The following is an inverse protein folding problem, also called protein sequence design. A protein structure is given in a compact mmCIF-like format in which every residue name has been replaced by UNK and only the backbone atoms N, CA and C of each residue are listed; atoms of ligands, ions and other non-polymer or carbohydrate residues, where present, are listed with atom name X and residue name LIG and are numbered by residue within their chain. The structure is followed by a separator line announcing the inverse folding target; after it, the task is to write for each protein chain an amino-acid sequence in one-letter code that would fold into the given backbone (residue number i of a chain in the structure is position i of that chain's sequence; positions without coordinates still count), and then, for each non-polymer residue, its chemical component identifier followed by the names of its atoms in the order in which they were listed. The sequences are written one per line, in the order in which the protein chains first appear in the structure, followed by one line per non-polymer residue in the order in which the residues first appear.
data_IF_695932119079
#
_entry.id   IF_695932119079
#
_cell.length_a   1.000
_cell.length_b   1.000
_cell.length_c   1.000
_cell.angle_alpha   90.00
_cell.angle_beta   90.00
_cell.angle_gamma   90.00
#
_symmetry.space_group_name_H-M   'P 1'
#
loop_
_entity.id
_entity.type
_entity.pdbx_description
1 polymer ?
#
# COMPACT_ATOMS: atom_id res chain seq x y z
N UNK A 1 14.16 -7.90 -5.23
CA UNK A 1 13.30 -8.86 -4.25
C UNK A 1 13.49 -10.17 -5.34
N UNK A 2 12.99 -11.41 -5.09
CA UNK A 2 13.05 -13.11 -5.73
C UNK A 2 11.47 -12.21 -6.84
N UNK A 3 10.57 -11.65 -5.85
CA UNK A 3 9.03 -11.54 -7.15
C UNK A 3 9.09 -9.84 -7.28
N UNK A 4 10.04 -9.26 -7.45
CA UNK A 4 10.29 -7.74 -7.13
C UNK A 4 11.43 -7.02 -8.62
N UNK A 5 10.92 -6.59 -9.44
CA UNK A 5 11.97 -5.77 -10.11
C UNK A 5 12.25 -3.93 -9.79
N UNK A 6 13.62 -3.67 -10.08
CA UNK A 6 13.74 -2.30 -9.52
C UNK A 6 13.28 -2.01 -10.82
N UNK A 7 12.63 -0.43 -10.83
CA UNK A 7 12.46 0.19 -12.27
C UNK A 7 12.89 2.03 -11.55
N UNK A 8 13.06 2.46 -12.48
CA UNK A 8 12.67 4.02 -11.69
C UNK A 8 11.80 4.93 -12.54
N UNK A 9 10.04 5.12 -10.86
CA UNK A 9 9.11 4.86 -11.50
C UNK A 9 8.40 5.92 -11.39
N UNK A 10 9.22 6.89 -11.36
CA UNK A 10 8.61 8.43 -11.04
C UNK A 10 7.45 8.59 -12.44
N UNK A 11 7.33 8.15 -13.41
CA UNK A 11 6.37 8.78 -14.44
C UNK A 11 5.60 7.64 -14.62
N UNK A 12 5.81 6.56 -13.51
CA UNK A 12 4.69 5.24 -14.33
C UNK A 12 3.36 5.30 -14.26
N UNK A 13 3.13 6.62 -13.83
CA UNK A 13 1.28 6.48 -14.18
C UNK A 13 0.84 7.43 -15.61
N UNK A 14 1.77 8.25 -15.45
CA UNK A 14 1.98 8.69 -16.45
C UNK A 14 1.98 8.11 -18.25
N UNK A 15 2.91 7.29 -17.99
CA UNK A 15 3.28 6.51 -19.32
C UNK A 15 1.39 5.32 -19.44
N UNK A 16 1.63 4.97 -18.40
CA UNK A 16 0.05 4.07 -18.07
C UNK A 16 -1.09 5.11 -18.78
N UNK A 17 -1.30 6.10 -17.89
CA UNK A 17 -2.60 6.90 -18.52
C UNK A 17 -2.35 7.18 -20.05
N UNK A 18 -1.02 7.62 -20.42
CA UNK A 18 -1.12 8.34 -22.18
C UNK A 18 -1.22 7.33 -23.02
N UNK A 19 -0.74 5.72 -22.94
CA UNK A 19 -1.38 4.39 -23.69
C UNK A 19 -2.59 4.14 -23.39
N UNK A 20 -3.65 4.31 -22.13
CA UNK A 20 -4.69 4.32 -21.96
C UNK A 20 -5.50 5.67 -22.91
N UNK A 21 -5.19 6.60 -22.51
CA UNK A 21 -5.62 7.89 -23.75
C UNK A 21 -5.54 7.67 -25.08
N UNK A 22 -4.32 7.08 -25.06
CA UNK A 22 -4.43 6.88 -27.06
C UNK A 22 -4.90 5.95 -27.20
N UNK A 23 -5.13 4.80 -26.53
CA UNK A 23 -6.38 3.48 -27.01
C UNK A 23 -7.66 3.77 -27.18
N UNK A 24 -8.48 5.06 -25.80
CA UNK A 24 -9.51 5.35 -25.58
C UNK A 24 -9.84 6.47 -26.79
N UNK A 25 -9.15 7.96 -27.44
CA UNK A 25 -9.29 8.32 -27.44
C UNK A 25 -9.79 9.69 -26.60
N UNK A 26 -9.52 10.98 -27.10
CA UNK A 26 -9.92 11.99 -26.10
C UNK A 26 -11.50 12.65 -26.05
N UNK A 27 -12.50 11.88 -26.60
CA UNK A 27 -14.08 12.00 -27.00
C UNK A 27 -14.46 11.09 -25.73
N UNK A 28 -13.92 10.11 -25.63
CA UNK A 28 -14.07 8.56 -24.81
C UNK A 28 -14.27 8.49 -23.40
N UNK A 29 -13.37 9.54 -22.74
CA UNK A 29 -12.91 10.18 -21.57
C UNK A 29 -13.70 11.08 -20.45
N UNK A 30 -14.27 11.30 -19.21
CA UNK A 30 -14.70 12.48 -18.91
C UNK A 30 -13.78 12.06 -17.56
N UNK A 31 -12.90 13.56 -16.52
CA UNK A 31 -12.63 13.40 -15.56
C UNK A 31 -12.93 14.50 -14.74
N UNK A 32 -13.26 14.43 -13.87
CA UNK A 32 -13.93 15.53 -12.35
C UNK A 32 -15.38 14.99 -12.25
N UNK A 33 -15.49 13.92 -12.70
CA UNK A 33 -16.92 13.54 -12.39
C UNK A 33 -17.03 12.50 -11.36
N UNK A 34 -17.33 12.80 -9.81
CA UNK A 34 -17.41 11.73 -8.64
C UNK A 34 -18.68 10.19 -8.92
N UNK A 35 -18.77 9.42 -9.10
CA UNK A 35 -19.59 8.65 -9.43
C UNK A 35 -20.76 7.97 -7.60
N UNK A 36 -21.31 8.23 -8.06
CA UNK A 36 -21.97 7.92 -6.42
C UNK A 36 -22.60 6.56 -6.37
N UNK A 37 -23.82 6.27 -7.35
CA UNK A 37 -24.56 5.50 -7.18
C UNK A 37 -24.79 4.53 -7.98
N UNK A 38 -24.75 3.42 -8.30
CA UNK A 38 -25.16 2.18 -9.28
C UNK A 38 -26.62 2.04 -9.38
N UNK A 39 -26.93 1.91 -10.61
CA UNK A 39 -28.57 1.72 -10.76
C UNK A 39 -28.66 0.09 -11.76
N UNK A 40 -29.37 -0.36 -10.87
CA UNK A 40 -30.35 -1.92 -11.50
C UNK A 40 -31.00 -1.34 -12.57
N UNK A 41 -31.44 -2.64 -13.72
CA UNK A 41 -32.59 -2.39 -14.28
C UNK A 41 -33.63 -2.63 -13.54
N UNK A 42 -34.39 -1.70 -14.17
CA UNK A 42 -35.80 -2.18 -13.98
C UNK A 42 -36.85 -3.04 -14.17
N UNK A 43 -36.08 -3.74 -15.14
CA UNK A 43 -37.08 -5.40 -15.57
C UNK A 43 -36.72 -5.94 -15.67
N UNK A 44 -35.02 -6.21 -15.42
CA UNK A 44 -34.44 -7.41 -15.41
C UNK A 44 -33.68 -7.55 -13.99
N UNK A 45 -34.24 -8.52 -12.56
CA UNK A 45 -33.37 -8.43 -11.23
C UNK A 45 -32.07 -8.84 -11.86
N UNK A 46 -31.60 -8.24 -10.80
CA UNK A 46 -29.90 -8.27 -10.53
C UNK A 46 -29.12 -8.18 -12.06
N UNK A 47 -29.66 -7.16 -12.89
CA UNK A 47 -28.74 -6.51 -14.04
C UNK A 47 -28.52 -5.32 -13.48
N UNK A 48 -27.43 -5.07 -13.93
CA UNK A 48 -26.60 -3.17 -13.82
C UNK A 48 -27.36 -2.44 -15.13
N UNK A 49 -27.73 -1.38 -14.93
CA UNK A 49 -28.40 -0.32 -16.00
C UNK A 49 -27.54 1.24 -16.11
N UNK A 50 -26.55 1.31 -15.22
CA UNK A 50 -26.08 2.87 -15.31
C UNK A 50 -25.36 2.87 -14.00
N UNK A 51 -25.10 4.35 -14.08
CA UNK A 51 -24.51 4.66 -12.77
C UNK A 51 -24.75 6.16 -12.53
N UNK A 52 -25.01 6.91 -11.49
CA UNK A 52 -24.59 7.88 -10.98
C UNK A 52 -24.04 9.40 -10.36
N UNK A 53 -23.46 10.13 -11.07
CA UNK A 53 -22.26 11.16 -10.35
C UNK A 53 -22.57 12.03 -10.81
N UNK A 54 -21.91 13.19 -9.98
CA UNK A 54 -21.62 14.59 -10.20
C UNK A 54 -20.65 15.45 -10.74
N UNK A 55 -20.03 16.41 -11.06
CA UNK A 55 -19.06 17.11 -11.61
C UNK A 55 -18.48 18.12 -9.60
N UNK A 56 -17.48 17.62 -9.98
CA UNK A 56 -16.88 18.16 -8.95
C UNK A 56 -16.07 20.07 -9.08
N UNK A 57 -16.58 20.41 -10.62
CA UNK A 57 -16.42 21.44 -11.42
C UNK A 57 -17.57 22.70 -11.48
N UNK A 58 -18.59 21.94 -12.12
CA UNK A 58 -19.81 22.58 -12.47
C UNK A 58 -20.63 21.63 -11.70
N UNK A 59 -22.10 22.38 -11.32
CA UNK A 59 -23.21 22.01 -11.05
C UNK A 59 -24.05 21.38 -11.90
N UNK A 60 -23.33 20.28 -12.39
CA UNK A 60 -24.04 18.83 -13.46
C UNK A 60 -24.13 17.58 -13.10
N UNK A 61 -25.46 16.54 -12.94
CA UNK A 61 -25.22 15.65 -12.63
C UNK A 61 -25.48 14.90 -14.28
N UNK A 62 -25.06 13.86 -13.45
CA UNK A 62 -24.86 12.80 -14.54
C UNK A 62 -25.08 11.22 -14.23
N UNK A 63 -26.01 11.08 -15.16
CA UNK A 63 -26.73 9.68 -15.23
C UNK A 63 -25.99 8.62 -16.29
N UNK A 64 -25.01 7.82 -16.58
CA UNK A 64 -24.57 6.73 -17.41
C UNK A 64 -25.56 5.71 -16.91
N UNK A 65 -25.86 5.38 -19.09
CA UNK A 65 -26.44 4.15 -18.76
C UNK A 65 -25.63 3.26 -19.69
N UNK A 66 -25.73 1.96 -19.11
CA UNK A 66 -24.19 1.04 -19.71
C UNK A 66 -25.04 -0.46 -19.89
N UNK A 67 -25.00 -0.85 -20.99
CA UNK A 67 -24.61 -2.51 -20.97
C UNK A 67 -23.45 -3.56 -20.09
N UNK A 68 -22.18 -2.86 -20.11
CA UNK A 68 -21.91 -3.68 -18.88
C UNK A 68 -20.64 -2.29 -18.10
N UNK A 69 -20.69 -2.57 -16.99
CA UNK A 69 -19.89 -1.83 -15.90
C UNK A 69 -18.82 -2.29 -14.85
N UNK A 70 -17.22 -1.63 -15.40
CA UNK A 70 -16.26 -1.97 -14.32
C UNK A 70 -16.21 -0.84 -13.32
N UNK A 71 -15.74 -1.35 -11.93
CA UNK A 71 -16.06 -0.17 -10.80
C UNK A 71 -14.68 -0.64 -10.14
N UNK A 72 -13.64 0.08 -10.63
CA UNK A 72 -12.35 0.26 -10.28
C UNK A 72 -11.48 1.04 -9.54
N UNK A 73 -12.17 1.35 -8.24
CA UNK A 73 -12.18 2.93 -7.42
C UNK A 73 -11.29 2.77 -6.74
N UNK A 74 -10.34 1.78 -6.66
CA UNK A 74 -9.63 1.23 -5.63
C UNK A 74 -10.32 1.04 -4.10
N UNK A 75 -9.28 0.94 -2.88
CA UNK A 75 -9.36 0.41 -1.92
C UNK A 75 -10.19 1.22 -0.95
N UNK A 76 -9.97 0.99 0.40
CA UNK A 76 -10.38 2.18 1.31
C UNK A 76 -9.40 2.35 2.32
N UNK A 77 -9.31 3.52 2.75
CA UNK A 77 -8.48 4.28 4.01
C UNK A 77 -8.97 5.37 4.72
N UNK A 78 -8.53 5.39 5.83
CA UNK A 78 -9.20 6.85 6.85
C UNK A 78 -10.48 6.12 7.23
N UNK A 79 -10.55 4.91 6.94
CA UNK A 79 -11.74 3.93 7.94
C UNK A 79 -11.23 4.36 9.64
N UNK A 80 -10.14 3.76 9.67
CA UNK A 80 -9.70 3.59 11.19
C UNK A 80 -8.91 5.02 11.81
N UNK A 81 -9.14 5.85 12.64
CA UNK A 81 -8.36 6.57 13.45
C UNK A 81 -6.88 6.05 13.00
N UNK A 82 -5.79 7.65 12.07
CA UNK A 82 -4.64 7.18 12.28
C UNK A 82 -3.89 7.92 13.14
N UNK A 83 -2.47 7.23 13.54
CA UNK A 83 -1.57 7.90 14.47
C UNK A 83 -1.58 9.08 14.86
N UNK A 84 -1.27 9.73 13.90
CA UNK A 84 -1.34 11.74 13.63
C UNK A 84 -2.93 11.89 13.56
N UNK A 85 -3.14 13.08 13.96
CA UNK A 85 -4.51 13.30 14.01
C UNK A 85 -4.99 14.74 13.67
N UNK A 86 -4.17 15.65 13.11
CA UNK A 86 -3.48 17.15 12.92
C UNK A 86 -3.71 17.18 11.26
N UNK A 87 -2.65 17.97 10.83
CA UNK A 87 -2.28 17.64 9.18
C UNK A 87 -1.93 16.50 8.48
N UNK A 88 -0.86 15.39 9.67
CA UNK A 88 -0.59 14.18 9.65
C UNK A 88 -1.40 13.02 9.01
N UNK A 89 -2.88 13.87 9.52
CA UNK A 89 -4.13 12.98 8.90
C UNK A 89 -4.23 12.54 7.33
N UNK A 90 -3.39 13.47 6.22
CA UNK A 90 -3.77 13.35 5.25
C UNK A 90 -2.40 12.27 4.87
N UNK A 91 -1.14 11.81 5.21
CA UNK A 91 -0.47 11.35 5.00
C UNK A 91 -0.44 9.49 5.41
N UNK A 92 -1.72 9.30 4.78
CA UNK A 92 -1.81 7.55 5.25
C UNK A 92 -0.72 6.75 4.01
N UNK A 93 -0.91 5.88 4.46
CA UNK A 93 0.22 4.66 3.09
C UNK A 93 -0.34 4.36 2.93
N UNK A 94 -1.78 4.16 2.37
CA UNK A 94 -2.15 3.69 0.95
C UNK A 94 -2.97 5.14 0.88
N UNK A 95 -3.51 4.87 -0.79
CA UNK A 95 -3.84 7.12 -0.90
C UNK A 95 -5.01 7.49 -0.19
N UNK A 96 -5.07 8.32 0.16
CA UNK A 96 -5.60 9.13 1.16
C UNK A 96 -6.89 9.53 0.81
N UNK A 97 -7.22 9.38 -1.07
CA UNK A 97 -8.37 9.75 -1.38
C UNK A 97 -9.38 8.36 -1.87
N UNK A 98 -8.78 7.29 -1.40
CA UNK A 98 -9.47 5.84 -1.45
C UNK A 98 -10.76 5.51 -0.51
N UNK A 99 -11.59 6.06 -0.44
CA UNK A 99 -12.87 5.96 -0.15
C UNK A 99 -13.23 4.80 0.18
N UNK A 100 -13.28 3.69 -0.60
CA UNK A 100 -13.84 2.48 -0.14
C UNK A 100 -15.35 2.70 -1.42
N UNK A 101 -15.23 3.57 -2.65
CA UNK A 101 -16.68 3.00 -3.45
C UNK A 101 -16.85 2.46 -4.23
N UNK A 102 -15.45 1.63 -4.62
CA UNK A 102 -15.38 0.09 -5.24
C UNK A 102 -16.51 -0.92 -4.15
N UNK A 103 -16.12 -0.77 -2.60
CA UNK A 103 -17.10 -1.63 -2.13
C UNK A 103 -18.48 -1.53 -1.99
N UNK A 104 -18.56 -0.43 -1.59
CA UNK A 104 -19.77 0.65 -0.96
C UNK A 104 -20.83 0.18 -2.50
N UNK A 105 -20.49 0.73 -3.32
CA UNK A 105 -21.66 0.94 -4.63
C UNK A 105 -21.56 -0.71 -4.86
N UNK A 106 -20.73 -1.70 -5.30
CA UNK A 106 -21.64 -2.44 -5.55
C UNK A 106 -22.39 -3.70 -4.76
N UNK A 107 -21.72 -3.27 -3.11
CA UNK A 107 -22.42 -4.23 -2.19
C UNK A 107 -23.84 -3.64 -2.01
N UNK A 108 -24.18 -2.15 -2.63
CA UNK A 108 -25.50 -1.35 -2.46
C UNK A 108 -26.31 -2.11 -3.58
N UNK A 109 -25.85 -3.00 -4.58
CA UNK A 109 -26.80 -3.04 -6.15
C UNK A 109 -26.38 -4.78 -5.51
N UNK A 110 -26.16 -5.30 -4.28
CA UNK A 110 -26.02 -6.70 -4.29
C UNK A 110 -25.45 -7.56 -4.93
N UNK A 111 -24.07 -7.02 -5.38
CA UNK A 111 -22.77 -7.69 -5.59
C UNK A 111 -22.53 -8.33 -4.48
N UNK A 112 -21.66 -9.71 -4.54
CA UNK A 112 -21.35 -10.36 -3.43
C UNK A 112 -20.18 -10.53 -3.02
N UNK A 113 -19.72 -9.88 -1.95
CA UNK A 113 -18.45 -9.54 -0.96
C UNK A 113 -18.03 -10.60 -0.73
N UNK A 114 -16.42 -10.68 -0.58
CA UNK A 114 -15.72 -11.82 -0.13
C UNK A 114 -14.56 -11.43 0.90
N UNK A 115 -13.89 -12.13 1.17
CA UNK A 115 -12.81 -11.93 2.57
C UNK A 115 -12.93 -10.32 3.01
N UNK A 116 -13.83 -9.56 3.26
CA UNK A 116 -14.00 -7.99 4.18
C UNK A 116 -13.58 -8.25 5.42
N UNK A 117 -13.55 -9.48 6.25
CA UNK A 117 -12.63 -9.33 7.12
C UNK A 117 -11.09 -8.97 7.50
N UNK A 118 -10.46 -9.39 5.95
CA UNK A 118 -9.27 -8.75 5.55
C UNK A 118 -8.55 -7.68 5.48
N UNK A 119 -7.61 -7.43 6.15
CA UNK A 119 -6.78 -6.63 6.26
C UNK A 119 -5.55 -6.25 6.47
N UNK A 120 -5.07 -5.28 5.51
CA UNK A 120 -3.90 -4.65 5.42
C UNK A 120 -2.73 -4.05 6.38
N UNK A 121 -2.26 -4.13 7.45
CA UNK A 121 -1.47 -3.40 8.51
C UNK A 121 -0.22 -3.35 7.60
N UNK A 122 0.61 -2.67 7.12
CA UNK A 122 1.98 -1.78 6.67
C UNK A 122 3.21 -2.39 8.08
N UNK A 123 3.74 -3.11 8.19
CA UNK A 123 4.85 -2.93 9.19
C UNK A 123 5.48 -1.81 9.61
N UNK A 124 5.44 -1.46 10.85
CA UNK A 124 6.31 -0.37 11.39
C UNK A 124 8.04 -0.48 11.55
N UNK A 125 9.07 -0.99 10.84
CA UNK A 125 10.32 -0.69 10.66
C UNK A 125 10.36 -0.82 9.35
N UNK A 126 9.22 -1.01 8.41
CA UNK A 126 9.04 -0.34 6.88
C UNK A 126 8.70 1.22 7.12
N UNK A 127 8.85 1.92 8.33
CA UNK A 127 8.67 3.07 8.50
C UNK A 127 9.60 4.17 9.05
N UNK A 128 10.64 4.76 8.87
CA UNK A 128 10.72 6.15 9.71
C UNK A 128 9.52 6.20 10.61
N UNK A 129 9.76 6.64 11.48
CA UNK A 129 8.54 7.05 12.91
C UNK A 129 7.61 8.20 12.45
N UNK A 130 7.96 8.89 10.83
CA UNK A 130 7.51 9.93 10.76
C UNK A 130 7.31 10.20 8.96
N UNK A 131 8.00 9.11 8.33
CA UNK A 131 7.61 8.94 6.72
C UNK A 131 7.20 8.40 6.78
N UNK A 132 6.09 7.87 5.78
CA UNK A 132 5.23 6.21 5.68
C UNK A 132 5.56 5.67 4.50
N UNK A 133 6.99 5.72 3.94
CA UNK A 133 7.51 5.74 2.38
C UNK A 133 7.65 4.52 2.51
N UNK A 134 8.25 3.56 1.12
CA UNK A 134 8.74 2.49 0.64
C UNK A 134 9.86 2.09 1.64
N UNK A 135 9.90 1.25 2.32
CA UNK A 135 10.78 0.52 2.76
C UNK A 135 11.57 -0.64 2.27
N UNK A 136 11.42 -1.13 0.90
CA UNK A 136 11.36 -2.10 0.27
C UNK A 136 12.27 -2.80 -0.18
N UNK A 137 13.50 -1.63 -0.78
CA UNK A 137 14.78 -1.95 -1.37
C UNK A 137 15.52 -1.45 0.06
N UNK A 138 15.55 -0.93 0.89
CA UNK A 138 15.70 -0.34 2.30
C UNK A 138 16.35 -1.97 2.88
N UNK A 139 14.91 -2.79 3.17
CA UNK A 139 14.66 -4.19 3.40
C UNK A 139 15.50 -5.15 2.95
N UNK A 140 16.16 -5.00 1.77
CA UNK A 140 16.37 -5.78 0.59
C UNK A 140 17.66 -5.85 -0.06
N UNK A 141 17.84 -4.57 0.32
CA UNK A 141 19.52 -4.10 0.54
C UNK A 141 20.64 -4.61 1.60
N UNK A 142 21.59 -4.44 1.82
CA UNK A 142 22.44 -5.16 3.00
C UNK A 142 21.97 -4.62 4.16
N UNK A 143 22.03 -5.90 4.72
CA UNK A 143 20.61 -6.11 6.03
C UNK A 143 21.12 -4.79 7.46
N UNK A 144 19.76 -3.59 7.10
CA UNK A 144 19.67 -3.44 8.53
C UNK A 144 19.73 -3.71 9.88
N UNK A 145 20.39 -3.82 10.42
CA UNK A 145 20.36 -4.07 12.28
C UNK A 145 19.22 -3.72 12.87
N UNK A 146 18.22 -4.21 13.52
CA UNK A 146 17.74 -3.65 14.37
C UNK A 146 17.82 -3.35 15.82
N UNK A 147 18.22 -2.16 16.57
CA UNK A 147 19.64 -1.44 17.54
C UNK A 147 19.35 -2.24 19.02
N UNK A 148 18.21 -3.12 18.79
CA UNK A 148 18.53 -4.14 20.64
C UNK A 148 18.67 -5.61 20.13
N UNK A 149 20.10 -5.86 19.94
CA UNK A 149 20.89 -7.13 20.39
C UNK A 149 20.25 -8.44 19.87
N UNK A 150 18.83 -8.65 19.41
CA UNK A 150 18.55 -10.03 19.00
C UNK A 150 17.11 -9.32 18.37
N UNK A 151 17.22 -9.67 16.53
CA UNK A 151 16.23 -9.46 15.67
C UNK A 151 15.10 -9.76 16.26
N UNK A 152 13.71 -8.82 16.80
CA UNK A 152 12.57 -9.56 17.78
C UNK A 152 12.21 -10.47 16.48
N UNK A 153 12.18 -10.71 15.24
CA UNK A 153 11.75 -12.06 14.51
C UNK A 153 12.57 -13.64 14.89
N UNK A 154 14.01 -13.18 15.94
CA UNK A 154 14.86 -14.27 16.29
C UNK A 154 14.26 -14.69 17.74
N UNK A 155 14.25 -13.37 18.90
CA UNK A 155 13.80 -13.45 19.95
C UNK A 155 12.26 -14.19 19.97
N UNK A 156 11.51 -13.94 19.25
CA UNK A 156 10.17 -13.95 19.70
C UNK A 156 9.79 -15.37 17.86
N UNK A 157 10.58 -16.26 17.94
CA UNK A 157 10.32 -17.33 16.67
C UNK A 157 9.33 -18.25 17.01
N UNK A 158 9.86 -18.80 18.52
CA UNK A 158 8.88 -20.06 19.24
C UNK A 158 7.45 -19.23 18.66
N UNK A 159 6.78 -17.88 18.71
CA UNK A 159 5.19 -17.58 18.52
C UNK A 159 4.89 -18.35 17.21
N UNK A 160 5.65 -18.78 16.49
CA UNK A 160 5.55 -19.11 14.93
C UNK A 160 5.18 -20.64 15.03
N UNK A 161 5.78 -21.46 16.21
CA UNK A 161 5.72 -22.69 16.17
C UNK A 161 4.52 -23.24 16.00
N UNK A 162 3.39 -22.93 16.51
CA UNK A 162 2.11 -23.73 16.09
C UNK A 162 1.12 -23.09 14.35
N UNK A 163 2.07 -22.38 14.05
CA UNK A 163 1.63 -21.84 12.54
C UNK A 163 2.29 -22.72 11.66
N UNK A 164 3.79 -23.16 11.70
CA UNK A 164 4.60 -23.56 11.00
C UNK A 164 4.06 -25.23 11.08
N UNK A 165 3.71 -25.78 12.06
CA UNK A 165 3.22 -27.50 12.37
C UNK A 165 2.02 -27.56 11.45
N UNK A 166 1.00 -25.96 11.36
CA UNK A 166 -0.13 -26.25 10.14
C UNK A 166 0.12 -26.21 9.19
N UNK A 167 1.19 -25.63 8.83
CA UNK A 167 2.03 -25.68 7.36
C UNK A 167 2.02 -23.92 6.85
N UNK A 168 1.50 -23.19 7.78
CA UNK A 168 1.41 -21.71 7.79
C UNK A 168 2.60 -21.03 7.14
N UNK A 169 3.68 -21.31 8.14
CA UNK A 169 4.85 -20.58 7.72
C UNK A 169 6.11 -21.84 7.31
N UNK A 170 6.93 -21.95 6.86
CA UNK A 170 8.01 -22.51 6.44
C UNK A 170 9.61 -22.06 6.24
N UNK A 171 10.33 -21.96 7.39
CA UNK A 171 11.91 -21.89 7.12
C UNK A 171 12.01 -20.27 7.20
N UNK A 172 12.26 -19.46 6.17
CA UNK A 172 12.69 -17.87 5.76
C UNK A 172 11.26 -17.38 5.66
N UNK A 173 10.51 -18.10 5.22
CA UNK A 173 8.99 -17.66 4.10
C UNK A 173 7.60 -17.80 5.59
N UNK A 174 7.86 -16.36 6.23
CA UNK A 174 7.01 -16.37 6.95
C UNK A 174 5.70 -14.97 6.37
N UNK A 175 4.72 -15.45 6.77
CA UNK A 175 3.44 -14.27 6.33
C UNK A 175 3.82 -13.17 6.87
N UNK A 176 3.30 -12.03 6.41
CA UNK A 176 3.26 -10.65 6.87
C UNK A 176 3.00 -10.17 8.55
N UNK A 177 1.31 -10.89 8.32
CA UNK A 177 1.09 -10.62 9.51
C UNK A 177 1.28 -11.35 10.73
N UNK A 178 2.22 -12.81 10.17
CA UNK A 178 2.83 -13.20 11.46
C UNK A 178 3.75 -12.95 11.96
N UNK A 179 4.66 -11.76 10.47
CA UNK A 179 5.92 -10.86 11.18
C UNK A 179 5.36 -9.46 12.02
N UNK A 180 4.40 -9.03 11.71
CA UNK A 180 3.80 -8.67 12.51
C UNK A 180 3.32 -8.61 13.88
N UNK A 181 2.49 -9.46 13.96
CA UNK A 181 2.47 -10.68 15.34
C UNK A 181 3.69 -10.62 16.64
N UNK A 182 4.83 -11.27 15.56
CA UNK A 182 6.01 -10.99 16.82
C UNK A 182 6.44 -9.79 17.29
N UNK A 183 5.94 -8.64 16.65
CA UNK A 183 6.10 -7.21 16.87
C UNK A 183 5.61 -6.72 17.58
N UNK A 184 3.99 -6.77 17.56
CA UNK A 184 2.98 -6.30 18.35
C UNK A 184 3.01 -7.31 19.58
N UNK A 185 3.93 -8.29 19.92
CA UNK A 185 4.30 -8.76 21.26
C UNK A 185 5.32 -7.56 22.27
N UNK A 186 5.95 -6.94 21.03
CA UNK A 186 7.41 -6.39 21.93
C UNK A 186 6.75 -4.80 22.02
N UNK A 187 5.69 -4.42 21.21
CA UNK A 187 5.51 -2.85 21.51
C UNK A 187 4.42 -3.46 23.26
N UNK A 188 3.55 -4.20 22.86
CA UNK A 188 2.41 -4.38 24.06
C UNK A 188 3.50 -4.46 25.33
N UNK A 189 4.33 -4.73 25.41
CA UNK A 189 5.17 -5.58 26.77
C UNK A 189 6.34 -4.66 26.87
N UNK A 190 6.31 -3.29 26.42
CA UNK A 190 6.98 -2.02 26.38
C UNK A 190 8.15 -1.98 26.04
N UNK A 191 8.77 -2.94 25.34
CA UNK A 191 9.88 -2.92 25.00
C UNK A 191 10.09 -1.87 23.42
N UNK A 192 9.53 -1.30 23.08
CA UNK A 192 9.85 -0.07 22.16
C UNK A 192 10.76 0.48 22.69
N UNK A 193 11.52 1.33 21.78
CA UNK A 193 11.13 1.78 20.45
C UNK A 193 11.08 0.77 19.68
N UNK A 194 11.14 0.16 17.83
CA UNK A 194 11.67 -0.44 17.34
C UNK A 194 12.49 0.46 16.26
N UNK A 195 13.86 0.13 16.62
CA UNK A 195 14.49 0.79 15.59
C UNK A 195 15.39 0.23 14.24
N UNK A 196 15.83 0.89 13.12
CA UNK A 196 16.53 0.33 12.25
C UNK A 196 17.62 1.16 12.55
N UNK A 197 18.89 0.33 12.93
CA UNK A 197 19.99 1.36 12.61
C UNK A 197 21.01 0.92 11.63
N UNK A 198 19.97 2.29 10.43
CA UNK A 198 21.15 2.47 9.27
C UNK A 198 22.47 2.89 9.22
N UNK A 199 23.09 3.33 10.28
CA UNK A 199 24.23 3.90 10.35
C UNK A 199 24.93 3.00 10.51
N UNK A 200 24.94 1.66 11.54
CA UNK A 200 26.01 0.77 11.91
C UNK A 200 26.02 0.23 10.49
N UNK A 201 24.79 -0.56 9.92
CA UNK A 201 24.53 -0.97 8.67
C UNK A 201 25.25 -0.52 7.38
N UNK A 202 25.07 0.56 7.50
CA UNK A 202 25.35 1.19 6.20
C UNK A 202 27.38 1.30 6.55
N UNK A 203 27.36 1.79 7.34
CA UNK A 203 29.08 1.80 7.66
C UNK A 203 29.96 0.33 7.46
N UNK A 204 29.21 -0.42 8.20
CA UNK A 204 29.64 -1.97 8.00
C UNK A 204 29.72 -2.32 6.22
N UNK A 205 28.62 -2.00 5.79
CA UNK A 205 28.39 -2.03 4.07
C UNK A 205 29.59 -1.49 3.10
N UNK A 206 29.79 -0.28 3.30
CA UNK A 206 30.93 -0.23 3.05
C UNK A 206 32.62 0.33 3.58
N UNK A 207 32.66 -0.11 4.63
CA UNK A 207 33.64 -0.45 5.29
C UNK A 207 34.17 0.83 6.12
N UNK A 208 33.11 2.09 6.15
CA UNK A 208 33.62 3.42 6.34
C UNK A 208 34.38 4.40 4.79
N UNK A 209 34.20 3.73 3.69
CA UNK A 209 34.49 4.38 2.53
C UNK A 209 33.17 5.36 1.85
N UNK A 210 32.85 6.23 2.25
CA UNK A 210 31.74 7.21 1.94
C UNK A 210 32.20 8.17 0.90
N UNK A 211 33.30 8.24 0.03
CA UNK A 211 33.46 8.77 -1.12
C UNK A 211 33.66 7.95 -2.40
N UNK A 212 33.67 6.59 -1.94
CA UNK A 212 33.40 5.39 -3.39
C UNK A 212 32.30 6.18 -4.19
N UNK A 213 32.82 5.97 -5.57
CA UNK A 213 31.41 6.01 -6.66
C UNK A 213 30.47 4.81 -6.10
N UNK A 214 30.62 3.73 -5.57
CA UNK A 214 30.04 2.82 -4.91
C UNK A 214 28.97 3.48 -3.92
N UNK A 215 29.19 3.89 -2.86
CA UNK A 215 28.43 4.68 -2.03
C UNK A 215 27.05 5.82 -2.57
N UNK A 216 28.17 6.59 -2.96
CA UNK A 216 27.39 7.46 -3.89
C UNK A 216 25.90 6.91 -5.21
N UNK A 217 26.39 5.75 -5.72
CA UNK A 217 25.32 4.49 -6.35
C UNK A 217 24.09 4.14 -5.92
N UNK A 218 25.06 3.71 -4.55
CA UNK A 218 23.55 3.10 -2.88
C UNK A 218 23.13 3.94 -2.58
N UNK A 219 23.36 4.97 -2.33
CA UNK A 219 23.12 6.47 -1.72
C UNK A 219 21.85 6.56 -2.49
N UNK A 220 22.22 7.09 -4.26
CA UNK A 220 21.11 7.84 -4.89
C UNK A 220 19.89 6.78 -5.00
N UNK A 221 20.50 5.14 -5.63
CA UNK A 221 19.64 4.25 -5.20
C UNK A 221 18.23 4.27 -3.88
N UNK A 222 18.90 4.23 -3.10
CA UNK A 222 17.77 4.09 -1.30
C UNK A 222 16.86 5.32 -1.45
N UNK A 223 17.67 6.91 -2.27
CA UNK A 223 16.59 7.92 -2.31
C UNK A 223 16.08 7.87 -3.08
N UNK A 224 16.03 7.15 -4.09
CA UNK A 224 15.15 7.40 -5.22
C UNK A 224 13.41 6.36 -4.97
N UNK A 225 14.26 5.18 -3.81
CA UNK A 225 12.98 4.16 -3.06
C UNK A 225 12.15 5.37 -2.61
N UNK A 226 12.20 6.00 -2.28
CA UNK A 226 11.34 7.56 -1.32
C UNK A 226 10.73 8.58 -2.31
N UNK A 227 11.82 8.96 -3.65
CA UNK A 227 11.52 9.66 -4.55
C UNK A 227 10.40 9.32 -5.48
N UNK A 228 10.67 8.10 -5.89
CA UNK A 228 9.77 7.31 -6.95
C UNK A 228 8.11 7.31 -6.34
N UNK A 229 8.44 6.74 -5.31
CA UNK A 229 6.89 5.98 -4.55
C UNK A 229 5.82 7.39 -3.83
N UNK A 230 5.97 8.36 -4.07
CA UNK A 230 5.65 9.55 -3.15
C UNK A 230 3.82 10.00 -4.27
#
# INVERSE_FOLDING_TARGET
GRWQIMINGESYKVIVAEAAKKALGDDRYLERIFIVKLLLDANTPNRIAGAVGFSTRENKVYVFTCNACLVACGGAVNVFRPRSTGEGMGRAWYPVWNAGSTYTMCAQVGAEMTMMENRFVSPPPSRTVTARSGLGSCCSGPRPRTTRAKTYCATNRAMLEPYEDRGYAKGHIIPTCLRNHMMLREMREGRGPIFMDTKTALTETIKGDFKSPLWKHLESEAWEDFLDMC
#
